data_IF_589295914532
#
_entry.id   IF_589295914532
#
_cell.length_a   1.000
_cell.length_b   1.000
_cell.length_c   1.000
_cell.angle_alpha   90.00
_cell.angle_beta   90.00
_cell.angle_gamma   90.00
#
_symmetry.space_group_name_H-M   'P 1'
#
loop_
_entity.id
_entity.type
_entity.pdbx_description
1 polymer ?
#
# COMPACT_ATOMS: atom_id res chain seq x y z
N UNK A 1 10.46 19.13 -2.52
CA UNK A 1 9.69 19.03 -1.53
C UNK A 1 10.02 18.08 -0.46
N UNK A 2 9.20 19.24 0.85
CA UNK A 2 9.86 18.30 2.46
C UNK A 2 8.92 16.86 2.38
N UNK A 3 9.76 16.29 4.19
CA UNK A 3 9.13 14.89 4.20
C UNK A 3 7.38 14.97 4.26
N UNK A 4 7.04 16.28 5.01
CA UNK A 4 5.89 15.97 5.18
C UNK A 4 5.10 16.41 3.99
N UNK A 5 5.17 17.08 2.91
CA UNK A 5 4.74 17.11 1.91
C UNK A 5 4.46 15.87 0.92
N UNK A 6 5.71 14.74 1.02
CA UNK A 6 5.66 13.51 0.71
C UNK A 6 4.69 12.70 1.25
N UNK A 7 4.96 12.81 2.48
CA UNK A 7 3.82 11.81 3.15
C UNK A 7 2.43 11.94 3.12
N UNK A 8 1.82 14.05 2.86
CA UNK A 8 0.03 13.86 2.74
C UNK A 8 0.22 13.82 1.06
N UNK A 9 1.03 13.75 0.15
CA UNK A 9 0.66 13.20 -1.07
C UNK A 9 0.87 12.21 -1.38
N UNK A 10 1.50 10.97 -0.69
CA UNK A 10 1.30 9.52 -0.57
C UNK A 10 -0.77 9.27 0.75
N UNK A 11 -0.91 9.98 1.31
CA UNK A 11 -2.01 9.77 1.98
C UNK A 11 -2.79 10.22 1.39
N UNK A 12 -2.87 11.01 0.52
CA UNK A 12 -3.95 12.09 -0.60
C UNK A 12 -4.29 10.92 -1.45
N UNK A 13 -2.74 10.32 -2.24
CA UNK A 13 -3.51 9.65 -3.08
C UNK A 13 -3.95 8.03 -2.88
N UNK A 14 -3.93 7.51 -1.30
CA UNK A 14 -4.53 6.53 -1.17
C UNK A 14 -5.59 6.55 -0.96
N UNK A 15 -6.22 7.53 -0.54
CA UNK A 15 -7.88 8.49 -0.02
C UNK A 15 -8.41 8.74 -1.22
N UNK A 16 -7.53 9.15 -2.59
CA UNK A 16 -8.39 9.18 -3.35
C UNK A 16 -8.62 8.05 -4.17
N UNK A 17 -7.93 7.17 -4.23
CA UNK A 17 -7.48 5.59 -4.97
C UNK A 17 -8.45 4.99 -4.21
N UNK A 18 -8.63 5.15 -2.67
CA UNK A 18 -9.70 4.10 -1.90
C UNK A 18 -11.37 5.15 -2.27
N UNK A 19 -11.15 6.48 -2.57
CA UNK A 19 -12.86 6.42 -2.99
C UNK A 19 -13.07 6.04 -4.63
N UNK A 20 -12.28 6.33 -5.10
CA UNK A 20 -12.22 5.63 -6.70
C UNK A 20 -12.97 4.01 -6.73
N UNK A 21 -12.02 3.58 -5.86
CA UNK A 21 -12.55 2.18 -6.16
C UNK A 21 -13.91 1.60 -5.51
N UNK A 22 -14.55 2.35 -4.65
CA UNK A 22 -15.49 2.10 -4.37
C UNK A 22 -16.53 2.87 -5.60
N UNK A 23 -16.30 3.75 -5.63
CA UNK A 23 -17.18 4.86 -6.52
C UNK A 23 -17.56 3.90 -8.16
N UNK A 24 -16.20 3.42 -8.16
CA UNK A 24 -16.18 2.38 -9.90
C UNK A 24 -16.60 1.01 -9.66
N UNK A 25 -16.73 0.70 -8.28
CA UNK A 25 -17.47 -0.81 -7.90
C UNK A 25 -18.51 -1.59 -9.24
N UNK A 26 -19.59 -0.31 -9.18
CA UNK A 26 -20.89 -0.96 -9.47
C UNK A 26 -20.33 -1.01 -11.20
N UNK A 27 -19.87 -0.23 -11.40
CA UNK A 27 -19.20 -0.20 -13.20
C UNK A 27 -18.42 -1.29 -13.41
N UNK A 28 -17.40 -1.58 -12.73
CA UNK A 28 -16.38 -2.79 -12.90
C UNK A 28 -17.02 -4.22 -12.61
N UNK A 29 -17.70 -3.95 -11.37
CA UNK A 29 -18.15 -5.57 -11.58
C UNK A 29 -19.68 -6.02 -11.35
N UNK A 30 -20.65 -4.76 -11.29
CA UNK A 30 -21.91 -4.95 -11.52
C UNK A 30 -22.63 -5.00 -9.90
N UNK A 31 -22.30 -4.72 -9.37
CA UNK A 31 -21.83 -4.69 -7.51
C UNK A 31 -21.90 -3.14 -6.91
N UNK A 32 -23.07 -3.16 -6.11
CA UNK A 32 -22.48 -2.05 -5.33
C UNK A 32 -21.31 -1.86 -4.47
N UNK A 33 -21.04 -2.87 -3.95
CA UNK A 33 -20.16 -2.60 -2.99
C UNK A 33 -19.02 -4.00 -3.70
N UNK A 34 -17.83 -3.56 -3.96
CA UNK A 34 -16.56 -4.42 -4.09
C UNK A 34 -16.37 -5.36 -4.18
N UNK A 35 -16.45 -5.74 -2.36
CA UNK A 35 -16.37 -7.29 -1.89
C UNK A 35 -17.46 -7.72 -2.60
N UNK A 36 -18.80 -7.74 -2.78
CA UNK A 36 -20.07 -8.54 -3.02
C UNK A 36 -19.59 -9.17 -4.64
N UNK A 37 -18.43 -8.55 -5.07
CA UNK A 37 -18.26 -9.27 -6.54
C UNK A 37 -17.71 -10.41 -6.53
N UNK A 38 -18.15 -11.52 -7.68
CA UNK A 38 -17.42 -12.46 -7.44
C UNK A 38 -16.13 -12.56 -7.44
N UNK A 39 -15.61 -11.23 -8.22
CA UNK A 39 -14.23 -10.96 -8.96
C UNK A 39 -13.14 -10.71 -7.54
N UNK A 40 -11.87 -11.30 -7.40
CA UNK A 40 -11.02 -10.88 -6.67
C UNK A 40 -10.77 -9.27 -6.76
N UNK A 41 -11.05 -8.28 -7.03
CA UNK A 41 -10.87 -7.02 -7.67
C UNK A 41 -10.98 -5.84 -6.28
N UNK A 42 -11.15 -6.36 -4.47
CA UNK A 42 -11.63 -6.01 -3.84
C UNK A 42 -9.82 -6.38 -3.27
N UNK A 43 -9.53 -7.24 -3.79
CA UNK A 43 -8.30 -7.92 -2.57
C UNK A 43 -7.07 -7.73 -3.76
N UNK A 44 -7.20 -7.81 -5.11
CA UNK A 44 -6.14 -6.97 -5.57
C UNK A 44 -6.10 -5.78 -5.78
N UNK A 45 -6.82 -5.10 -5.62
CA UNK A 45 -6.69 -3.49 -5.24
C UNK A 45 -5.68 -2.71 -4.54
N UNK A 46 -5.55 -3.57 -3.02
CA UNK A 46 -4.89 -3.84 -1.49
C UNK A 46 -3.12 -4.19 -2.12
N UNK A 47 -3.40 -5.42 -2.82
CA UNK A 47 -2.31 -5.87 -3.10
C UNK A 47 -1.44 -4.79 -4.29
N UNK A 48 -2.20 -4.40 -5.26
CA UNK A 48 -1.70 -3.13 -6.06
C UNK A 48 -0.87 -1.93 -4.92
N UNK A 49 -2.05 -1.24 -3.81
CA UNK A 49 -1.83 -0.33 -3.22
C UNK A 49 -0.45 -0.99 -2.10
N UNK A 50 -0.51 -1.89 -1.74
CA UNK A 50 0.64 -2.12 -1.05
C UNK A 50 2.18 -2.38 -1.33
N UNK A 51 2.21 -3.22 -2.63
CA UNK A 51 3.38 -3.25 -3.71
C UNK A 51 3.97 -1.72 -4.24
N UNK A 52 2.37 -1.10 -4.40
CA UNK A 52 3.02 0.18 -4.84
C UNK A 52 3.54 1.39 -3.85
N UNK A 53 2.94 1.53 -2.77
CA UNK A 53 3.60 1.78 -1.47
C UNK A 53 4.84 1.53 -1.18
N UNK A 54 5.25 -0.15 -1.56
CA UNK A 54 6.32 -0.74 -1.23
C UNK A 54 7.46 -0.29 -2.19
N UNK A 55 7.51 0.24 -3.48
CA UNK A 55 8.22 0.82 -4.34
C UNK A 55 8.30 2.12 -4.32
N UNK A 56 7.72 2.78 -3.29
CA UNK A 56 8.71 3.82 -2.99
C UNK A 56 10.04 4.01 -2.29
N UNK A 57 10.14 2.60 -1.50
CA UNK A 57 11.59 2.28 -0.99
C UNK A 57 11.73 2.94 0.46
N UNK A 58 10.71 3.56 0.92
CA UNK A 58 11.11 4.14 1.94
C UNK A 58 9.63 4.03 3.02
N UNK A 59 9.71 3.54 4.20
CA UNK A 59 8.88 3.66 5.32
C UNK A 59 7.36 4.41 5.22
N UNK A 60 7.73 5.65 4.55
CA UNK A 60 6.72 6.67 4.51
C UNK A 60 5.53 5.98 3.39
N UNK A 61 5.91 4.72 2.43
CA UNK A 61 5.59 4.09 1.73
C UNK A 61 4.02 4.20 2.31
N UNK A 62 3.90 3.53 3.38
CA UNK A 62 2.66 3.00 4.60
C UNK A 62 1.65 4.15 4.18
N UNK A 63 1.89 4.96 4.19
CA UNK A 63 1.05 5.89 3.94
C UNK A 63 -0.07 5.88 2.72
N UNK A 64 0.43 5.32 1.75
CA UNK A 64 -0.49 4.48 0.71
C UNK A 64 -1.67 3.94 1.38
N UNK A 65 -1.35 2.68 1.67
CA UNK A 65 -2.36 1.51 2.55
C UNK A 65 -3.36 2.21 3.64
N UNK A 66 -3.02 3.05 4.17
CA UNK A 66 -3.60 3.68 4.99
C UNK A 66 -4.19 5.03 4.80
N UNK A 67 -4.14 5.70 3.56
CA UNK A 67 -5.06 6.39 2.77
C UNK A 67 -6.41 5.60 2.07
N UNK A 68 -5.81 4.18 1.51
CA UNK A 68 -6.69 3.17 0.90
C UNK A 68 -7.81 3.02 2.12
N UNK A 69 -7.33 2.92 3.37
CA UNK A 69 -8.41 2.20 3.88
C UNK A 69 -9.50 3.33 4.27
N UNK A 70 -8.89 4.92 4.97
CA UNK A 70 -9.46 5.97 5.12
C UNK A 70 -10.33 6.29 3.94
N UNK A 71 -10.28 6.01 2.42
CA UNK A 71 -11.12 6.59 1.32
C UNK A 71 -12.03 5.46 1.46
N UNK A 72 -11.93 4.34 1.74
CA UNK A 72 -12.72 3.19 1.36
C UNK A 72 -13.98 3.50 3.00
N UNK A 73 -13.45 4.06 3.92
CA UNK A 73 -14.00 4.32 5.22
C UNK A 73 -14.92 5.46 4.79
N UNK A 74 -14.22 6.66 4.24
CA UNK A 74 -15.34 7.77 4.14
C UNK A 74 -16.15 7.54 2.88
N UNK A 75 -16.49 6.75 2.11
CA UNK A 75 -17.23 6.25 0.89
C UNK A 75 -18.60 5.53 2.16
N UNK A 76 -18.39 4.54 3.14
CA UNK A 76 -18.36 3.46 3.32
C UNK A 76 -19.24 4.11 4.95
N UNK A 77 -19.26 5.11 5.39
CA UNK A 77 -19.33 5.68 6.77
C UNK A 77 -21.10 6.08 6.66
N UNK A 78 -21.82 5.89 5.79
CA UNK A 78 -23.20 6.18 5.63
C UNK A 78 -23.66 4.73 5.64
N UNK A 79 -23.31 3.63 5.31
CA UNK A 79 -23.58 2.47 5.46
C UNK A 79 -23.45 2.07 6.93
N UNK A 80 -22.42 2.35 7.66
CA UNK A 80 -22.02 1.90 8.89
C UNK A 80 -23.32 2.67 10.12
N UNK A 81 -24.41 3.73 9.56
CA UNK A 81 -25.19 4.89 10.23
C UNK A 81 -26.30 3.86 10.31
N UNK A 82 -26.52 3.41 9.23
CA UNK A 82 -27.84 2.67 8.31
C UNK A 82 -27.75 1.09 8.72
N UNK A 83 -26.58 0.44 8.89
CA UNK A 83 -26.99 -1.10 9.10
C UNK A 83 -26.36 -2.02 10.03
N UNK A 84 -26.53 -2.95 10.27
CA UNK A 84 -26.00 -3.71 11.42
C UNK A 84 -24.34 -4.13 10.74
N UNK A 85 -24.21 -4.32 9.36
CA UNK A 85 -22.91 -4.62 8.36
C UNK A 85 -21.80 -3.81 8.30
N UNK A 86 -22.19 -2.21 8.46
CA UNK A 86 -21.34 -1.12 8.13
C UNK A 86 -20.11 -1.08 9.45
N UNK A 87 -20.50 -1.48 10.46
CA UNK A 87 -19.64 -2.19 11.35
C UNK A 87 -18.48 -3.50 11.20
N UNK A 88 -18.60 -4.03 10.42
CA UNK A 88 -18.22 -4.95 10.07
C UNK A 88 -17.33 -4.67 8.61
N UNK A 89 -17.91 -4.40 7.59
CA UNK A 89 -17.11 -3.84 6.71
C UNK A 89 -15.97 -2.76 6.99
N UNK A 90 -15.96 -2.20 8.07
CA UNK A 90 -14.85 -1.49 8.57
C UNK A 90 -14.11 -1.87 9.23
N UNK A 91 -14.73 -3.31 9.92
CA UNK A 91 -13.50 -4.31 10.49
C UNK A 91 -12.44 -4.66 8.69
N UNK A 92 -13.27 -5.11 8.26
CA UNK A 92 -12.78 -5.54 7.10
C UNK A 92 -11.58 -4.64 6.53
N UNK A 93 -12.32 -3.52 6.23
CA UNK A 93 -11.05 -2.50 5.55
C UNK A 93 -10.35 -1.98 6.56
N UNK A 94 -10.31 -2.50 7.88
CA UNK A 94 -9.24 -2.37 8.81
C UNK A 94 -8.18 -3.58 8.55
N UNK A 95 -8.44 -4.88 8.47
CA UNK A 95 -7.70 -5.55 8.26
C UNK A 95 -7.04 -5.81 6.95
N UNK A 96 -7.45 -5.72 6.24
CA UNK A 96 -6.37 -5.49 5.01
C UNK A 96 -5.71 -4.36 5.09
N UNK A 97 -6.19 -3.27 5.50
CA UNK A 97 -5.38 -2.37 5.97
C UNK A 97 -3.58 -2.29 6.24
N UNK A 98 -4.15 -2.98 7.35
CA UNK A 98 -3.05 -4.11 8.55
C UNK A 98 -2.51 -4.94 7.63
N UNK A 99 -2.58 -5.75 6.99
CA UNK A 99 -2.20 -6.94 5.59
C UNK A 99 -1.01 -6.06 5.12
N UNK A 100 -1.93 -4.84 3.68
CA UNK A 100 -1.23 -4.16 3.37
C UNK A 100 -0.52 -3.61 3.48
N UNK A 101 -0.20 -3.09 4.76
CA UNK A 101 0.87 -2.16 5.32
C UNK A 101 1.67 -3.38 5.75
N UNK A 102 1.35 -4.17 6.41
CA UNK A 102 2.46 -4.93 6.82
C UNK A 102 3.44 -5.34 5.20
N UNK A 103 2.58 -6.05 4.22
CA UNK A 103 3.08 -6.38 2.85
C UNK A 103 4.29 -4.87 2.30
N UNK A 104 3.64 -3.87 2.30
CA UNK A 104 4.62 -2.46 2.39
C UNK A 104 5.77 -2.28 3.27
N UNK A 105 5.89 -2.92 4.11
CA UNK A 105 7.13 -2.35 5.20
C UNK A 105 7.75 -3.60 4.84
N UNK A 106 8.00 -4.60 4.23
CA UNK A 106 7.89 -6.08 4.31
C UNK A 106 9.11 -5.77 2.95
N UNK A 107 8.09 -5.10 1.81
CA UNK A 107 8.89 -4.75 0.60
C UNK A 107 10.17 -3.55 0.89
N UNK A 108 9.61 -2.84 1.52
CA UNK A 108 10.59 -1.72 1.67
C UNK A 108 11.93 -2.16 2.57
N UNK A 109 11.73 -2.94 3.81
CA UNK A 109 12.88 -3.93 4.24
C UNK A 109 13.54 -4.35 3.16
N UNK A 110 13.12 -5.25 2.67
CA UNK A 110 13.76 -6.72 1.71
C UNK A 110 14.58 -5.18 0.32
N UNK A 111 14.18 -4.60 0.14
CA UNK A 111 15.00 -3.77 -0.62
C UNK A 111 15.86 -2.64 -0.09
N UNK A 112 15.99 -2.31 1.15
CA UNK A 112 17.12 -1.84 1.71
C UNK A 112 17.90 -2.74 2.48
N UNK A 113 17.51 -3.76 2.62
CA UNK A 113 18.40 -4.90 2.57
C UNK A 113 19.10 -5.68 1.95
N UNK A 114 18.78 -5.64 0.31
CA UNK A 114 19.25 -5.68 -0.74
C UNK A 114 20.11 -5.02 -1.23
N UNK A 115 19.86 -3.63 -1.33
CA UNK A 115 20.59 -2.73 -1.25
C UNK A 115 22.03 -2.75 -0.41
N UNK A 116 22.18 -2.85 0.87
CA UNK A 116 23.02 -2.93 1.62
C UNK A 116 23.70 -4.20 1.36
N UNK A 117 23.35 -5.71 0.99
CA UNK A 117 24.54 -6.36 0.77
C UNK A 117 24.89 -6.23 -0.46
N UNK A 118 24.32 -5.83 -1.49
CA UNK A 118 24.71 -4.72 -2.94
C UNK A 118 26.14 -4.53 -2.51
N UNK A 119 25.82 -3.02 -1.90
CA UNK A 119 26.88 -1.99 -1.14
C UNK A 119 28.13 -3.32 -0.91
N UNK A 120 27.71 -4.06 0.22
CA UNK A 120 29.04 -4.59 0.74
C UNK A 120 29.94 -5.39 -0.36
N UNK A 121 28.96 -5.93 -1.37
CA UNK A 121 29.67 -7.06 -2.33
C UNK A 121 30.87 -6.40 -3.24
N UNK A 122 29.93 -4.52 -3.67
CA UNK A 122 31.08 -4.19 -4.65
C UNK A 122 32.20 -3.08 -4.01
N UNK A 123 31.80 -3.26 -2.54
CA UNK A 123 33.62 -3.09 -1.70
C UNK A 123 34.56 -3.71 -1.66
N UNK A 124 33.78 -5.03 -1.42
CA UNK A 124 34.85 -6.07 -1.47
C UNK A 124 35.73 -6.22 -2.65
N UNK A 125 34.73 -6.28 -3.77
CA UNK A 125 35.62 -6.20 -5.22
C UNK A 125 36.26 -5.14 -5.70
N UNK A 126 36.25 -3.93 -5.10
CA UNK A 126 37.03 -2.63 -5.38
C UNK A 126 38.35 -3.07 -4.89
N UNK A 127 38.17 -3.35 -3.29
CA UNK A 127 39.03 -3.85 -2.95
C UNK A 127 40.23 -5.07 -3.23
N UNK A 128 39.94 -5.53 -3.82
CA UNK A 128 40.48 -7.00 -4.61
C UNK A 128 41.05 -6.05 -5.73
N UNK A 129 40.67 -5.05 -6.23
CA UNK A 129 41.34 -4.88 -7.88
C UNK A 129 41.97 -3.86 -7.79
N UNK A 130 42.36 -3.25 -6.73
CA UNK A 130 43.43 -2.18 -5.74
C UNK A 130 44.51 -2.53 -5.64
N UNK A 131 44.95 -3.57 -4.88
CA UNK A 131 46.43 -4.41 -4.63
C UNK A 131 47.09 -3.92 -5.86
N UNK A 132 48.09 -4.04 -6.00
CA UNK A 132 49.01 -4.40 -6.69
C UNK A 132 49.21 -6.21 -7.02
N UNK A 133 49.68 -6.09 -8.23
CA UNK A 133 50.27 -7.53 -8.64
C UNK A 133 51.40 -7.37 -7.99
N UNK A 134 51.67 -9.06 -7.12
CA UNK A 134 52.88 -8.91 -6.18
C UNK A 134 53.45 -10.07 -7.52
#
# INVERSE_FOLDING_TARGET
MTPIRKTLVLLTLGVVSGVAIWWFSPWLTGQVEPWDADTPIWLLSWLLIAVTGGLVGHVRGVCLPLGYALGQMLVTVQSVRIGEFGALGWMFIGGYAVIATIITLALVGGTALLKRVWRKRSSKVAGLMSRPPG
#
